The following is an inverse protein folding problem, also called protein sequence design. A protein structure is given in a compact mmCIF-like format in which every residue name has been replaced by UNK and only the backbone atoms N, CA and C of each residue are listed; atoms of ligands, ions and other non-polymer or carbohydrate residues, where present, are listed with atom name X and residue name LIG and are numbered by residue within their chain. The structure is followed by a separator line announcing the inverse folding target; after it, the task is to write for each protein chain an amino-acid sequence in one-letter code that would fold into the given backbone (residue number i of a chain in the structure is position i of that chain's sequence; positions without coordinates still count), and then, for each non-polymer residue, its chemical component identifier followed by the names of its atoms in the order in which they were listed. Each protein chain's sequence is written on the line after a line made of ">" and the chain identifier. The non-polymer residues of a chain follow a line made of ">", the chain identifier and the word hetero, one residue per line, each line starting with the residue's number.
data_IF_777558661684
#
_entry.id   IF_777558661684
#
_cell.length_a   1.000
_cell.length_b   1.000
_cell.length_c   1.000
_cell.angle_alpha   90.00
_cell.angle_beta   90.00
_cell.angle_gamma   90.00
#
_symmetry.space_group_name_H-M   'P 1'
#
loop_
_entity.id
_entity.type
_entity.pdbx_description
1 polymer ?
#
# COMPACT_ATOMS: atom_id res chain seq x y z
N UNK A 1 -4.68 -15.91 -6.21
CA UNK A 1 -5.08 -14.73 -6.83
C UNK A 1 -3.56 -14.37 -7.48
N UNK A 2 -3.41 -14.01 -8.51
CA UNK A 2 -2.27 -13.65 -9.18
C UNK A 2 -1.84 -11.97 -8.75
N UNK A 3 -1.12 -11.71 -7.96
CA UNK A 3 -0.99 -10.29 -7.23
C UNK A 3 0.36 -9.91 -7.76
N UNK A 4 0.43 -8.74 -8.30
CA UNK A 4 1.85 -7.57 -8.28
C UNK A 4 2.00 -6.92 -6.67
N UNK A 5 3.37 -6.91 -6.46
CA UNK A 5 3.76 -6.08 -5.42
C UNK A 5 4.97 -5.15 -6.17
N UNK A 6 4.75 -3.46 -5.53
CA UNK A 6 5.39 -2.78 -6.19
C UNK A 6 5.76 -1.94 -4.63
N UNK A 7 7.18 -2.01 -4.41
CA UNK A 7 7.85 -1.39 -3.79
C UNK A 7 7.74 -1.98 -2.21
N UNK A 8 9.54 -2.34 -2.17
CA UNK A 8 9.94 -3.50 -1.24
C UNK A 8 10.77 -2.95 0.15
N UNK A 9 10.14 -1.51 0.82
CA UNK A 9 10.21 -1.44 1.84
C UNK A 9 9.86 -1.80 2.92
N UNK A 10 10.43 -1.31 4.45
CA UNK A 10 9.90 -1.20 5.66
C UNK A 10 8.58 -1.74 5.47
N UNK A 11 7.70 -1.32 5.44
CA UNK A 11 6.14 -1.65 5.04
C UNK A 11 6.01 -2.49 3.83
N UNK A 12 6.49 -2.63 2.75
CA UNK A 12 6.24 -2.88 1.69
C UNK A 12 6.30 -5.08 1.61
N UNK A 13 8.00 -4.88 2.08
CA UNK A 13 8.17 -6.25 2.73
C UNK A 13 7.87 -7.38 2.88
N UNK A 14 7.53 -7.06 3.81
CA UNK A 14 6.45 -7.70 5.38
C UNK A 14 4.90 -8.36 5.01
N UNK A 15 4.38 -6.98 4.05
CA UNK A 15 2.95 -6.86 3.56
C UNK A 15 3.38 -8.17 2.15
N UNK A 16 4.23 -8.17 0.93
CA UNK A 16 4.12 -8.88 0.36
C UNK A 16 4.46 -10.21 0.53
N UNK A 17 5.56 -10.38 1.92
CA UNK A 17 5.94 -11.90 2.55
C UNK A 17 4.53 -12.34 2.88
N UNK A 18 3.67 -12.04 3.72
CA UNK A 18 2.50 -12.24 3.78
C UNK A 18 1.26 -13.12 2.59
N UNK A 19 1.51 -12.21 1.96
CA UNK A 19 0.76 -12.05 0.59
C UNK A 19 0.70 -13.63 0.01
N UNK A 20 2.30 -14.11 0.18
CA UNK A 20 2.69 -15.10 -0.51
C UNK A 20 2.23 -16.58 0.39
N UNK A 21 2.76 -16.18 1.84
CA UNK A 21 2.16 -17.03 2.53
C UNK A 21 0.74 -17.33 2.83
N UNK A 22 -0.13 -16.46 2.68
CA UNK A 22 -1.50 -16.55 2.26
C UNK A 22 -1.67 -17.65 0.94
N UNK A 23 -1.07 -18.44 0.41
CA UNK A 23 -1.06 -18.89 -1.07
C UNK A 23 -1.59 -18.04 -2.64
N UNK A 24 -1.32 -17.13 -2.07
CA UNK A 24 -1.30 -15.96 -3.60
C UNK A 24 -0.30 -16.17 -4.16
N UNK A 25 -0.22 -16.52 -5.87
CA UNK A 25 0.87 -16.05 -6.62
C UNK A 25 1.50 -14.54 -6.75
N UNK A 26 2.49 -14.79 -6.38
CA UNK A 26 2.86 -13.28 -6.20
C UNK A 26 4.39 -12.51 -7.19
N UNK A 27 4.17 -11.67 -7.76
CA UNK A 27 5.25 -11.08 -8.34
C UNK A 27 5.96 -10.07 -8.02
N UNK A 28 6.99 -9.55 -7.29
CA UNK A 28 7.69 -8.59 -6.66
C UNK A 28 8.31 -7.31 -7.93
N UNK A 29 8.45 -6.31 -7.01
CA UNK A 29 9.59 -5.32 -7.91
C UNK A 29 10.18 -4.09 -7.15
N UNK A 30 10.63 -3.41 -6.99
CA UNK A 30 11.34 -2.92 -6.39
C UNK A 30 12.72 -1.47 -7.33
N UNK A 31 12.59 -0.89 -6.88
CA UNK A 31 13.95 0.11 -7.79
C UNK A 31 14.89 -0.10 -7.05
N UNK A 32 15.50 -0.63 -6.02
CA UNK A 32 16.56 -1.28 -5.52
C UNK A 32 16.28 -3.20 -5.55
N UNK A 33 17.19 -3.47 -6.45
CA UNK A 33 17.36 -4.99 -6.80
C UNK A 33 17.25 -5.57 -5.43
N UNK A 34 18.42 -5.09 -4.75
CA UNK A 34 18.83 -6.43 -3.69
C UNK A 34 17.73 -6.10 -2.36
N UNK A 35 16.61 -5.25 -2.42
CA UNK A 35 14.97 -5.63 -1.83
C UNK A 35 14.12 -6.71 -1.91
N UNK A 36 14.35 -7.18 -3.31
CA UNK A 36 13.58 -8.76 -3.91
C UNK A 36 14.40 -9.72 -2.69
N UNK A 37 15.40 -9.67 -2.72
CA UNK A 37 16.50 -10.75 -2.48
C UNK A 37 15.35 -11.81 -1.51
N UNK A 38 15.29 -10.97 -0.26
CA UNK A 38 14.52 -11.82 0.74
C UNK A 38 13.06 -12.24 0.00
N UNK A 39 12.56 -12.49 -0.83
CA UNK A 39 11.72 -12.96 -1.54
C UNK A 39 11.57 -13.61 -3.04
N UNK A 40 12.66 -14.03 -3.10
CA UNK A 40 13.08 -14.79 -4.51
C UNK A 40 12.41 -15.74 -4.15
N UNK A 41 12.51 -16.91 -3.16
CA UNK A 41 12.19 -18.02 -2.68
C UNK A 41 10.57 -18.31 -3.16
N UNK A 42 9.74 -17.15 -2.52
CA UNK A 42 8.32 -17.21 -2.58
C UNK A 42 7.75 -16.49 -3.28
N UNK A 43 8.47 -15.80 -4.16
CA UNK A 43 7.87 -15.01 -5.46
C UNK A 43 8.58 -14.78 -6.44
N UNK A 44 8.27 -14.44 -7.97
CA UNK A 44 8.84 -14.03 -9.02
C UNK A 44 9.52 -12.70 -8.99
N UNK A 45 10.82 -12.32 -9.33
CA UNK A 45 11.35 -11.27 -9.27
C UNK A 45 11.00 -10.30 -10.33
N UNK A 46 10.39 -9.29 -10.84
CA UNK A 46 10.07 -9.05 -11.97
C UNK A 46 11.01 -7.78 -11.94
N UNK A 47 11.62 -7.33 -13.58
CA UNK A 47 12.66 -6.74 -13.46
C UNK A 47 12.18 -4.62 -14.03
N UNK A 48 10.23 -4.39 -13.80
CA UNK A 48 9.88 -2.98 -13.95
C UNK A 48 8.28 -3.71 -13.59
N UNK A 49 7.61 -2.39 -12.85
CA UNK A 49 6.37 -2.61 -12.73
C UNK A 49 5.64 -3.15 -13.91
N UNK A 50 5.51 -3.07 -14.72
CA UNK A 50 5.16 -3.63 -16.08
C UNK A 50 5.35 -4.92 -16.10
N UNK A 51 6.58 -5.27 -15.82
CA UNK A 51 6.98 -7.06 -16.10
C UNK A 51 6.27 -7.68 -14.67
N UNK A 52 6.39 -7.21 -13.61
CA UNK A 52 5.16 -7.42 -12.58
C UNK A 52 3.99 -8.15 -12.81
N UNK A 53 3.19 -6.64 -13.02
CA UNK A 53 2.11 -6.53 -14.11
C UNK A 53 1.46 -7.72 -14.82
N UNK A 54 1.97 -8.38 -15.31
CA UNK A 54 2.34 -9.36 -16.56
C UNK A 54 0.97 -10.40 -16.08
N UNK A 55 -0.31 -10.21 -16.22
CA UNK A 55 -1.23 -11.37 -15.78
C UNK A 55 -1.47 -10.91 -14.23
N UNK A 56 -1.59 -10.07 -13.70
CA UNK A 56 -1.98 -10.18 -12.44
C UNK A 56 -3.36 -9.37 -12.30
N UNK A 57 -3.96 -10.20 -11.16
CA UNK A 57 -5.74 -9.91 -10.87
C UNK A 57 -5.11 -8.26 -9.95
N UNK A 58 -4.32 -8.12 -8.89
CA UNK A 58 -4.31 -7.15 -8.83
C UNK A 58 -2.99 -7.04 -8.30
N UNK A 59 -2.41 -5.66 -8.66
CA UNK A 59 -1.37 -4.99 -7.91
C UNK A 59 -1.22 -4.29 -6.83
N UNK A 60 -0.60 -4.08 -6.02
CA UNK A 60 -0.31 -3.79 -5.09
C UNK A 60 0.72 -2.54 -5.09
N UNK A 61 0.82 -1.30 -4.48
CA UNK A 61 2.07 -0.16 -4.55
C UNK A 61 2.23 0.24 -3.54
N UNK A 62 3.48 -0.11 -2.63
CA UNK A 62 3.53 0.65 -1.65
C UNK A 62 5.03 1.63 -1.80
N UNK A 63 5.20 2.63 -2.04
CA UNK A 63 6.23 3.25 -2.32
C UNK A 63 6.31 4.64 -0.91
N UNK A 64 7.37 5.42 -1.70
CA UNK A 64 7.40 6.86 -0.46
C UNK A 64 6.56 7.66 -1.05
N UNK A 65 6.04 7.84 -1.55
CA UNK A 65 5.61 9.06 -2.21
C UNK A 65 4.69 9.12 -3.48
N UNK A 66 4.19 10.54 -4.23
CA UNK A 66 2.95 10.50 -5.39
C UNK A 66 3.77 10.71 -6.49
N UNK A 67 5.10 11.00 -6.45
CA UNK A 67 6.22 11.22 -7.90
C UNK A 67 6.18 9.49 -8.06
N UNK A 68 6.68 8.46 -7.37
CA UNK A 68 6.99 7.28 -7.36
C UNK A 68 5.77 6.38 -7.45
N UNK A 69 4.64 6.82 -6.96
CA UNK A 69 3.03 5.91 -7.15
C UNK A 69 2.81 6.41 -8.28
N UNK A 70 3.31 7.14 -9.04
CA UNK A 70 2.44 8.36 -10.22
C UNK A 70 3.57 7.28 -11.25
N UNK A 71 4.56 7.33 -11.06
CA UNK A 71 5.91 6.76 -12.18
C UNK A 71 5.67 4.86 -11.97
N UNK A 72 5.58 4.73 -10.83
CA UNK A 72 5.26 3.26 -10.74
C UNK A 72 3.76 2.60 -11.59
N UNK A 73 2.76 2.94 -11.51
CA UNK A 73 1.43 3.39 -12.15
C UNK A 73 1.41 3.36 -13.37
N UNK A 74 1.70 5.01 -14.03
CA UNK A 74 1.46 5.21 -14.92
C UNK A 74 3.14 5.64 -16.05
N UNK A 75 4.13 5.31 -15.55
CA UNK A 75 5.19 5.32 -16.35
C UNK A 75 5.54 4.64 -17.58
N UNK A 76 6.41 4.63 -18.53
CA UNK A 76 6.60 3.85 -19.55
C UNK A 76 6.32 2.63 -19.04
N UNK A 77 6.99 2.10 -18.43
CA UNK A 77 7.48 0.84 -17.71
C UNK A 77 5.95 0.44 -16.51
N UNK A 78 5.16 1.08 -16.19
CA UNK A 78 4.12 1.30 -15.16
C UNK A 78 3.46 0.20 -15.47
N UNK A 79 2.71 -0.17 -14.34
CA UNK A 79 1.49 -1.20 -14.39
C UNK A 79 0.37 -1.20 -15.12
N UNK A 80 0.42 0.06 -15.51
CA UNK A 80 -0.79 0.13 -16.74
C UNK A 80 -0.48 -0.18 -18.05
N UNK A 81 0.66 -0.59 -18.51
CA UNK A 81 1.45 -1.40 -19.54
C UNK A 81 0.91 -2.44 -20.10
N UNK A 82 0.59 -3.13 -18.68
CA UNK A 82 0.26 -4.85 -18.44
C UNK A 82 -0.91 -5.73 -17.96
N UNK A 83 -1.00 -4.19 -17.28
CA UNK A 83 -2.68 -4.71 -16.53
C UNK A 83 -3.89 -4.89 -17.25
N UNK A 84 -4.48 -6.19 -17.05
CA UNK A 84 -5.51 -6.23 -18.34
C UNK A 84 -6.89 -5.14 -17.41
N UNK A 85 -8.01 -5.55 -18.61
CA UNK A 85 -9.15 -4.73 -18.18
C UNK A 85 -9.96 -5.84 -16.81
N UNK A 86 -10.49 -5.49 -15.85
CA UNK A 86 -10.71 -5.89 -15.10
C UNK A 86 -9.77 -6.03 -13.78
N UNK A 87 -9.01 -5.98 -14.11
CA UNK A 87 -7.68 -5.44 -12.67
C UNK A 87 -8.06 -4.58 -11.60
N UNK A 88 -7.09 -4.90 -10.62
CA UNK A 88 -7.25 -4.20 -9.47
C UNK A 88 -6.26 -3.10 -8.87
N UNK A 89 -6.13 -1.99 -9.05
CA UNK A 89 -4.87 -1.56 -8.06
C UNK A 89 -5.27 -0.64 -7.17
N UNK A 90 -4.19 -1.26 -5.71
CA UNK A 90 -3.90 -0.65 -4.56
C UNK A 90 -3.10 -0.41 -3.85
N UNK A 91 -3.26 0.85 -3.90
CA UNK A 91 -2.53 2.12 -3.13
C UNK A 91 -2.40 2.03 -1.68
N UNK A 92 -1.43 1.52 -1.19
CA UNK A 92 -1.19 1.41 0.87
C UNK A 92 -0.26 2.97 0.61
N UNK A 93 0.46 3.28 -0.58
CA UNK A 93 1.17 5.09 0.25
C UNK A 93 0.21 5.47 0.96
N UNK A 94 0.82 6.69 1.44
CA UNK A 94 0.20 7.83 2.03
C UNK A 94 0.19 8.41 1.04
N UNK A 95 -0.58 9.42 -0.17
CA UNK A 95 -0.29 9.66 -0.79
C UNK A 95 -1.74 11.44 -1.00
N UNK A 96 -1.39 12.31 -1.33
CA UNK A 96 -2.43 13.49 -2.21
C UNK A 96 -3.91 12.27 -2.51
N UNK A 97 -4.89 13.25 -2.83
CA UNK A 97 -6.22 12.73 -3.00
C UNK A 97 -6.08 13.24 -4.36
N UNK A 98 -5.93 14.19 -4.61
CA UNK A 98 -5.83 14.70 -6.07
C UNK A 98 -4.86 13.52 -6.74
N UNK A 99 -3.53 13.20 -6.11
CA UNK A 99 -2.98 12.11 -7.21
C UNK A 99 -3.71 11.25 -7.46
N UNK A 100 -4.52 10.60 -6.28
CA UNK A 100 -5.37 8.98 -6.41
C UNK A 100 -6.78 9.54 -7.33
N UNK A 101 -7.04 10.66 -7.51
CA UNK A 101 -8.12 11.19 -8.62
C UNK A 101 -7.53 10.84 -9.47
N UNK A 102 -6.22 11.59 -9.92
CA UNK A 102 -5.34 11.50 -11.60
C UNK A 102 -5.35 10.17 -12.06
N UNK A 103 -5.05 9.25 -11.18
CA UNK A 103 -4.53 7.76 -11.13
C UNK A 103 -5.84 7.48 -11.58
N UNK A 104 -6.85 7.30 -11.30
CA UNK A 104 -8.53 6.91 -11.10
C UNK A 104 -8.91 7.01 -12.76
N UNK A 105 -8.45 8.52 -12.86
CA UNK A 105 -9.27 8.80 -14.50
C UNK A 105 -8.36 7.84 -15.30
N UNK A 106 -7.11 7.78 -15.63
CA UNK A 106 -6.31 7.07 -16.31
C UNK A 106 -6.34 5.52 -16.30
N UNK A 107 -6.32 5.00 -14.83
CA UNK A 107 -6.62 3.86 -15.37
C UNK A 107 -8.29 3.06 -15.54
N UNK A 108 -9.44 3.86 -15.25
CA UNK A 108 -10.94 3.82 -15.39
C UNK A 108 -10.60 4.17 -17.64
N UNK A 109 -9.91 4.96 -17.58
CA UNK A 109 -10.07 4.67 -19.19
C UNK A 109 -9.20 3.03 -19.82
N UNK A 110 -8.81 2.50 -18.87
CA UNK A 110 -8.11 1.35 -19.53
C UNK A 110 -9.20 -0.02 -19.00
N UNK A 111 -10.07 0.00 -18.16
CA UNK A 111 -11.03 -0.86 -17.40
C UNK A 111 -10.75 -1.10 -16.16
N UNK A 112 -9.58 -0.66 -15.97
CA UNK A 112 -8.71 -0.98 -14.40
C UNK A 112 -9.27 -0.18 -13.39
N UNK A 113 -9.66 -1.16 -12.29
CA UNK A 113 -10.39 -0.44 -10.70
C UNK A 113 -8.91 -0.23 -9.76
N UNK A 114 -9.47 1.03 -9.40
CA UNK A 114 -8.35 1.55 -8.19
C UNK A 114 -8.99 1.65 -6.78
N UNK A 115 -8.32 1.17 -5.57
CA UNK A 115 -8.87 1.12 -4.18
C UNK A 115 -7.65 2.25 -3.85
N UNK A 116 -7.78 3.29 -2.47
CA UNK A 116 -6.97 3.26 -1.61
C UNK A 116 -7.20 2.40 -0.54
N UNK A 117 -5.80 2.22 -0.05
CA UNK A 117 -6.33 0.95 0.73
C UNK A 117 -4.74 1.58 1.53
N UNK A 118 -4.56 2.60 2.13
CA UNK A 118 -3.34 2.91 3.00
C UNK A 118 -3.35 2.58 4.20
N UNK A 119 -2.41 2.05 5.18
CA UNK A 119 -1.81 1.10 6.26
C UNK A 119 -1.53 2.00 7.40
N UNK A 120 -1.79 1.51 8.68
CA UNK A 120 -1.35 2.10 9.73
C UNK A 120 -0.63 0.49 10.65
N UNK A 121 0.29 1.30 11.19
CA UNK A 121 1.00 -0.26 12.37
C UNK A 121 0.09 -0.50 12.97
N UNK A 122 -0.47 -1.86 13.46
CA UNK A 122 -0.83 -2.07 15.18
C UNK A 122 0.24 -2.72 15.86
N UNK A 123 1.46 -3.74 15.13
CA UNK A 123 2.05 -4.73 15.77
C UNK A 123 3.53 -3.98 15.74
N UNK A 124 4.12 -4.36 16.27
CA UNK A 124 5.88 -4.59 16.17
C UNK A 124 6.20 -5.64 15.02
N UNK A 125 5.63 -6.59 15.52
CA UNK A 125 6.38 -7.98 14.53
C UNK A 125 5.28 -7.54 13.41
N UNK A 126 6.35 -8.50 12.19
CA UNK A 126 5.62 -8.45 11.36
C UNK A 126 5.73 -9.94 10.76
N UNK A 127 5.92 -11.07 11.47
CA UNK A 127 5.56 -12.19 11.21
C UNK A 127 4.04 -12.83 10.65
N UNK A 128 3.03 -12.04 11.48
CA UNK A 128 1.75 -12.09 11.16
C UNK A 128 1.40 -10.92 10.82
N UNK A 129 -0.05 -10.69 10.57
CA UNK A 129 -1.16 -9.15 10.20
C UNK A 129 -0.87 -8.43 11.32
N UNK A 130 -0.33 -7.68 10.93
CA UNK A 130 0.44 -6.29 11.70
C UNK A 130 -0.04 -5.09 11.63
N UNK A 131 -0.83 -4.50 10.47
CA UNK A 131 -1.64 -3.09 9.97
C UNK A 131 -2.98 -3.19 10.08
N UNK A 132 -3.52 -2.27 10.62
CA UNK A 132 -4.97 -1.72 10.07
C UNK A 132 -5.11 -1.61 8.89
N UNK A 133 -5.96 -1.69 7.74
CA UNK A 133 -5.97 -1.50 6.78
C UNK A 133 -7.50 -0.48 6.08
N UNK A 134 -7.29 1.05 5.66
CA UNK A 134 -7.92 1.87 5.20
C UNK A 134 -8.95 1.65 3.98
N UNK A 135 -9.83 1.06 3.52
CA UNK A 135 -10.59 0.69 2.16
C UNK A 135 -10.95 2.26 1.83
N UNK A 136 -11.09 2.21 0.86
CA UNK A 136 -11.79 3.54 0.27
C UNK A 136 -12.37 3.45 -1.56
N UNK A 137 -13.19 2.81 -1.99
CA UNK A 137 -13.51 2.43 -3.48
C UNK A 137 -14.88 2.34 -3.30
N UNK A 138 -15.08 1.25 -4.49
CA UNK A 138 -16.68 0.86 -4.70
C UNK A 138 -16.39 -0.20 -4.08
N UNK A 139 -17.64 -0.65 -3.98
CA UNK A 139 -18.02 -1.70 -2.59
C UNK A 139 -17.32 -3.06 -3.27
N UNK A 140 -17.73 -3.59 -4.64
CA UNK A 140 -17.36 -4.58 -5.53
C UNK A 140 -15.94 -4.78 -5.05
N UNK A 141 -15.03 -3.64 -5.75
CA UNK A 141 -13.20 -3.43 -5.99
C UNK A 141 -13.03 -3.76 -4.46
N UNK A 142 -13.52 -3.11 -3.18
CA UNK A 142 -13.37 -3.08 -2.07
C UNK A 142 -13.60 -4.71 -1.87
N UNK A 143 -14.66 -5.49 -1.67
CA UNK A 143 -14.57 -7.30 -1.62
C UNK A 143 -13.33 -7.76 -2.65
N UNK A 144 -12.87 -7.49 -3.40
CA UNK A 144 -11.72 -7.92 -4.17
C UNK A 144 -10.51 -8.12 -3.35
N UNK A 145 -10.04 -6.13 -3.19
CA UNK A 145 -9.06 -5.73 -1.92
C UNK A 145 -9.08 -6.71 -1.11
N UNK A 146 -10.12 -6.81 -0.05
CA UNK A 146 -9.96 -7.72 1.14
C UNK A 146 -9.54 -9.34 1.16
N UNK A 147 -9.58 -9.81 -0.39
CA UNK A 147 -8.91 -11.33 -0.44
C UNK A 147 -7.26 -11.19 -0.08
N UNK A 148 -6.99 -10.17 -0.21
CA UNK A 148 -5.11 -9.67 -0.65
C UNK A 148 -4.93 -9.00 0.11
N UNK A 149 -5.72 -8.25 0.80
CA UNK A 149 -5.31 -7.62 2.23
C UNK A 149 -5.38 -8.09 3.45
N UNK A 150 -6.59 -9.22 3.63
CA UNK A 150 -6.20 -9.91 4.82
C UNK A 150 -5.46 -10.60 4.82
N UNK A 151 -4.46 -10.82 4.45
CA UNK A 151 -3.37 -11.49 4.43
C UNK A 151 -2.22 -10.90 5.29
N UNK A 152 -2.17 -9.48 5.38
CA UNK A 152 -1.57 -8.81 6.37
C UNK A 152 -2.43 -7.56 7.27
N UNK A 153 -3.43 -7.65 7.12
CA UNK A 153 -3.92 -6.62 8.43
C UNK A 153 -5.23 -7.58 9.20
N UNK A 154 -4.37 -7.03 10.45
CA UNK A 154 -5.15 -7.26 11.70
C UNK A 154 -6.30 -7.00 11.51
N UNK A 155 -7.03 -5.99 11.14
CA UNK A 155 -8.55 -5.43 10.82
C UNK A 155 -8.29 -4.54 9.36
N UNK A 156 -9.40 -4.66 8.79
CA UNK A 156 -9.48 -3.83 7.83
C UNK A 156 -11.09 -3.04 7.64
N UNK A 157 -11.02 -1.82 7.32
CA UNK A 157 -12.57 -1.38 7.39
C UNK A 157 -12.90 -0.42 6.01
N UNK A 158 -13.87 -0.43 5.45
CA UNK A 158 -14.14 -0.09 4.31
C UNK A 158 -14.68 2.10 4.56
N UNK A 159 -13.25 2.59 4.24
CA UNK A 159 -13.81 3.90 4.75
C UNK A 159 -15.32 4.75 3.91
N UNK A 160 -15.32 4.32 2.57
CA UNK A 160 -16.44 5.33 2.24
C UNK A 160 -15.79 4.68 0.66
N UNK A 161 -16.20 6.04 -0.38
CA UNK A 161 -15.77 6.19 -1.61
C UNK A 161 -14.50 6.07 -1.98
N UNK A 162 -13.35 6.23 -3.14
CA UNK A 162 -12.17 6.13 -3.21
C UNK A 162 -12.21 7.13 -2.73
N UNK A 163 -10.36 7.67 -2.41
CA UNK A 163 -10.04 8.94 -1.52
C UNK A 163 -10.63 8.72 0.26
N UNK A 164 -11.87 7.96 0.80
CA UNK A 164 -12.21 7.68 1.73
C UNK A 164 -10.81 7.29 2.77
N UNK A 165 -10.47 5.99 2.31
CA UNK A 165 -9.20 4.95 3.31
C UNK A 165 -7.89 6.24 2.82
N UNK A 166 -7.89 7.14 2.38
CA UNK A 166 -6.71 8.17 2.14
C UNK A 166 -6.98 9.52 3.58
N UNK A 167 -8.13 9.88 3.45
CA UNK A 167 -8.37 10.93 3.87
C UNK A 167 -8.67 10.39 5.69
N UNK A 168 -8.75 9.38 5.57
CA UNK A 168 -9.18 8.54 7.09
C UNK A 168 -7.23 8.64 7.13
N UNK A 169 -6.41 8.11 6.73
CA UNK A 169 -5.04 8.06 7.03
C UNK A 169 -4.58 9.21 7.36
N UNK A 170 -4.34 10.66 6.81
CA UNK A 170 -4.05 11.62 6.86
C UNK A 170 -4.82 12.25 7.96
N UNK A 171 -6.16 12.14 8.46
CA UNK A 171 -6.38 12.13 9.56
C UNK A 171 -6.03 11.61 11.20
N UNK A 172 -5.50 10.78 11.00
CA UNK A 172 -4.61 9.47 12.09
C UNK A 172 -3.51 9.80 12.03
N UNK A 173 -2.56 10.14 10.60
CA UNK A 173 -1.58 10.43 11.10
C UNK A 173 -1.36 11.81 11.92
N UNK A 174 -2.05 12.85 11.37
CA UNK A 174 -2.52 14.24 11.76
C UNK A 174 -2.37 14.08 13.66
N UNK A 175 -3.60 13.55 13.95
CA UNK A 175 -2.99 13.27 15.10
C UNK A 175 -2.09 12.53 16.06
N UNK A 176 -1.57 11.51 15.46
CA UNK A 176 -0.50 10.24 15.88
C UNK A 176 0.70 11.91 15.99
N UNK A 177 1.34 12.39 14.95
CA UNK A 177 1.97 13.56 14.62
C UNK A 177 2.20 14.45 16.10
N UNK A 178 0.87 15.36 15.85
CA UNK A 178 0.55 16.01 16.50
C UNK A 178 0.99 15.58 18.09
N UNK A 179 0.29 14.47 18.28
CA UNK A 179 0.31 14.47 20.07
C UNK A 179 1.67 13.69 20.21
N UNK A 180 2.76 12.82 18.98
CA UNK A 180 3.91 12.87 19.48
C UNK A 180 4.92 14.08 19.90
N UNK A 181 4.55 15.29 18.71
CA UNK A 181 5.50 16.54 19.02
C UNK A 181 4.66 17.13 20.98
N UNK A 182 3.60 17.15 21.08
CA UNK A 182 3.01 17.44 22.44
C UNK A 182 3.77 16.54 23.13
N UNK A 183 3.75 15.89 23.05
CA UNK A 183 4.25 14.21 24.63
C UNK A 183 5.55 14.80 24.67
N UNK A 184 6.50 14.99 23.83
CA UNK A 184 8.37 15.13 23.92
C UNK A 184 8.14 16.77 24.16
N UNK A 185 7.45 17.71 23.93
CA UNK A 185 7.84 19.19 24.51
C UNK A 185 6.91 19.06 26.31
N UNK A 186 6.06 18.48 26.76
CA UNK A 186 5.67 18.11 27.57
C UNK A 186 6.67 17.59 28.99
N UNK A 187 7.09 16.52 28.16
CA UNK A 187 8.28 15.84 28.70
C UNK A 187 9.79 17.16 28.85
N UNK A 188 10.04 17.54 27.75
CA UNK A 188 10.94 18.21 28.15
C UNK A 188 10.45 19.76 29.02
N UNK A 189 9.47 20.18 28.52
CA UNK A 189 9.00 20.85 30.12
C UNK A 189 9.03 20.01 31.86
N UNK A 190 8.13 19.38 31.81
CA UNK A 190 8.57 18.63 33.32
C UNK A 190 10.02 18.25 33.75
N UNK A 191 11.32 17.61 32.83
CA UNK A 191 12.43 17.64 33.46
C UNK A 191 13.41 18.96 33.21
N UNK A 192 12.47 20.17 32.73
CA UNK A 192 12.89 21.44 33.21
C UNK A 192 12.50 21.78 34.56
N UNK A 193 11.67 21.55 35.05
CA UNK A 193 11.56 21.51 36.80
C UNK A 193 11.46 20.13 37.52
N UNK A 194 12.47 19.71 37.21
CA UNK A 194 13.05 18.60 37.83
C UNK A 194 12.20 16.98 38.03
N UNK A 195 11.39 17.27 37.53
CA UNK A 195 10.44 15.95 37.44
C UNK A 195 10.98 14.36 36.71
N UNK A 196 11.20 13.40 37.11
CA UNK A 196 11.70 12.60 36.94
C UNK A 196 11.51 11.75 35.44
#
# INVERSE_FOLDING_TARGET
>A
MRVAFVGLGSMGAPQARLIARNGHELAVCDAVPAACDALRAIARVASSPADAAKGAEVACVCVRDDEQVIEVVLGGAGLVESLAPGALVLIHSTIGIDTLYRLQAALKSRGIALVDAPVSRTRRTDDEAFVFTMLGGESGDVDQARAVVGAFSTDLDHMGPLGAGMAAKIANNLVTWTHLVIGAQATLLAAHYGVP
#
